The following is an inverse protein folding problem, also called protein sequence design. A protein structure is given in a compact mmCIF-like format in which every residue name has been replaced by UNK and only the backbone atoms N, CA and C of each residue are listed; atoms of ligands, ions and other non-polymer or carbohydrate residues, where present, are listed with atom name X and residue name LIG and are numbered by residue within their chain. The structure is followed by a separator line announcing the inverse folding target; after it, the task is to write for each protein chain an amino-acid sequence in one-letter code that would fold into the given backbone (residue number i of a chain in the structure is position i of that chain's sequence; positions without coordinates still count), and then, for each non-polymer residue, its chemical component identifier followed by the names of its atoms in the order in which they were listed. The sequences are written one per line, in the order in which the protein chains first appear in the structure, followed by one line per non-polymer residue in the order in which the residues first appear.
data_IF_836551594853
#
_entry.id   IF_836551594853
#
_cell.length_a   1.000
_cell.length_b   1.000
_cell.length_c   1.000
_cell.angle_alpha   90.00
_cell.angle_beta   90.00
_cell.angle_gamma   90.00
#
_symmetry.space_group_name_H-M   'P 1'
#
loop_
_entity.id
_entity.type
_entity.pdbx_description
1 polymer ?
#
# COMPACT_ATOMS: atom_id res chain seq x y z
N UNK A 1 -11.85 -20.11 7.13
CA UNK A 1 -11.36 -21.08 5.59
C UNK A 1 -12.04 -20.31 4.12
N UNK A 2 -12.88 -20.29 3.62
CA UNK A 2 -13.37 -19.53 2.48
C UNK A 2 -12.97 -18.01 2.32
N UNK A 3 -13.07 -16.87 3.63
CA UNK A 3 -12.92 -15.84 3.69
C UNK A 3 -11.78 -15.23 3.94
N UNK A 4 -10.85 -16.26 4.14
CA UNK A 4 -9.51 -16.21 4.49
C UNK A 4 -8.53 -16.30 2.94
N UNK A 5 -9.44 -17.42 2.34
CA UNK A 5 -8.40 -17.77 1.33
C UNK A 5 -8.95 -16.64 0.22
N UNK A 6 -9.99 -15.82 0.35
CA UNK A 6 -10.79 -14.75 -0.45
C UNK A 6 -9.67 -13.47 -0.21
N UNK A 7 -9.04 -13.86 1.23
CA UNK A 7 -8.61 -12.12 1.17
C UNK A 7 -7.06 -12.57 0.79
N UNK A 8 -6.30 -13.64 1.22
CA UNK A 8 -4.62 -13.46 0.71
C UNK A 8 -4.63 -14.04 -0.84
N UNK A 9 -5.85 -14.29 -1.53
CA UNK A 9 -6.03 -13.89 -3.11
C UNK A 9 -5.54 -12.50 -3.81
N UNK A 10 -7.18 -11.28 -2.60
CA UNK A 10 -7.26 -10.08 -3.03
C UNK A 10 -5.71 -9.75 -2.70
N UNK A 11 -4.98 -10.48 -1.78
CA UNK A 11 -3.71 -9.57 -1.36
C UNK A 11 -2.64 -9.85 -2.66
N UNK A 12 -2.42 -10.85 -3.01
CA UNK A 12 -1.54 -11.64 -3.85
C UNK A 12 -2.14 -10.88 -5.04
N UNK A 13 -3.50 -10.60 -5.90
CA UNK A 13 -3.86 -9.92 -6.54
C UNK A 13 -3.19 -8.20 -6.56
N UNK A 14 -3.58 -7.65 -5.87
CA UNK A 14 -3.33 -6.05 -5.37
C UNK A 14 -2.14 -6.09 -5.61
N UNK A 15 -1.22 -7.03 -4.92
CA UNK A 15 0.53 -6.70 -5.45
C UNK A 15 1.01 -6.90 -6.47
N UNK A 16 0.44 -8.26 -6.76
CA UNK A 16 0.62 -8.39 -8.85
C UNK A 16 0.68 -7.13 -9.52
N UNK A 17 -0.76 -6.55 -9.25
CA UNK A 17 -1.12 -5.13 -9.61
C UNK A 17 -0.21 -4.16 -9.74
N UNK A 18 0.31 -4.01 -8.27
CA UNK A 18 0.90 -2.52 -7.91
C UNK A 18 2.36 -3.10 -8.24
N UNK A 19 2.95 -4.31 -8.55
CA UNK A 19 4.06 -4.56 -9.40
C UNK A 19 3.84 -4.09 -10.54
N UNK A 20 3.05 -4.49 -11.39
CA UNK A 20 2.40 -3.96 -12.97
C UNK A 20 2.40 -2.71 -13.54
N UNK A 21 1.56 -2.18 -12.45
CA UNK A 21 0.83 -0.69 -12.72
C UNK A 21 2.19 0.20 -13.41
N UNK A 22 1.84 0.54 -14.33
CA UNK A 22 2.63 1.42 -15.62
C UNK A 22 2.61 3.23 -15.27
N UNK A 23 0.89 3.65 -14.41
CA UNK A 23 1.24 4.67 -14.34
C UNK A 23 1.00 5.26 -13.02
N UNK A 24 1.54 6.15 -12.05
CA UNK A 24 1.20 6.62 -11.13
C UNK A 24 -0.35 6.52 -10.61
N UNK A 25 -0.97 6.99 -11.26
CA UNK A 25 -2.80 6.68 -10.73
C UNK A 25 -3.21 5.34 -10.82
N UNK A 26 -2.48 4.55 -11.51
CA UNK A 26 -2.60 2.99 -10.92
C UNK A 26 -1.98 2.38 -9.72
N UNK A 27 -0.75 2.74 -9.56
CA UNK A 27 0.10 2.56 -8.50
C UNK A 27 -0.65 3.15 -7.47
N UNK A 28 -1.54 4.15 -7.53
CA UNK A 28 -2.13 4.88 -5.86
C UNK A 28 -3.21 4.15 -6.12
N UNK A 29 -4.24 3.84 -6.88
CA UNK A 29 -5.30 2.92 -7.09
C UNK A 29 -5.28 1.45 -6.29
N UNK A 30 -4.08 0.79 -6.71
CA UNK A 30 -3.34 -0.51 -6.27
C UNK A 30 -3.21 -0.29 -4.84
N UNK A 31 -2.63 0.32 -4.23
CA UNK A 31 -1.74 0.82 -3.27
C UNK A 31 -3.27 0.57 -2.36
N UNK A 32 -3.91 1.36 -2.74
CA UNK A 32 -5.76 1.42 -1.94
C UNK A 32 -6.66 0.33 -1.51
N UNK A 33 -6.03 -0.54 -2.38
CA UNK A 33 -6.86 -1.91 -2.26
C UNK A 33 -6.22 -2.45 -1.37
N UNK A 34 -4.66 -2.52 -1.85
CA UNK A 34 -4.02 -3.09 -0.98
C UNK A 34 -4.54 -3.38 0.31
N UNK A 35 -4.31 -1.55 0.95
CA UNK A 35 -4.36 -0.74 1.98
C UNK A 35 -5.75 -1.48 2.43
N UNK A 36 -6.88 -1.81 1.80
CA UNK A 36 -8.12 -2.22 2.15
C UNK A 36 -8.41 -3.47 2.35
N UNK A 37 -7.48 -4.62 1.91
CA UNK A 37 -7.42 -5.87 1.84
C UNK A 37 -6.56 -6.34 3.25
N UNK A 38 -5.46 -5.41 3.67
CA UNK A 38 -4.65 -5.93 4.83
C UNK A 38 -5.65 -5.05 6.09
N UNK A 39 -6.34 -4.42 5.93
CA UNK A 39 -6.77 -3.82 6.84
C UNK A 39 -8.35 -4.62 7.26
N UNK A 40 -8.61 -5.96 6.94
CA UNK A 40 -9.63 -7.40 6.76
C UNK A 40 -8.98 -8.34 7.13
N UNK A 41 -7.35 -8.44 6.49
CA UNK A 41 -6.86 -9.11 7.48
C UNK A 41 -6.29 -9.35 8.56
N UNK A 42 -6.08 -7.70 9.66
CA UNK A 42 -5.95 -7.88 10.42
C UNK A 42 -7.03 -7.82 11.58
N UNK A 43 -8.35 -8.02 10.88
CA UNK A 43 -9.69 -8.61 11.80
C UNK A 43 -10.00 -9.83 11.82
N UNK A 44 -9.47 -10.50 10.78
CA UNK A 44 -9.20 -12.00 10.17
C UNK A 44 -8.55 -12.91 11.63
N UNK A 45 -6.94 -11.61 11.96
CA UNK A 45 -5.93 -12.44 12.42
C UNK A 45 -6.12 -12.17 14.19
N UNK A 46 -6.85 -11.33 14.25
CA UNK A 46 -7.38 -11.27 15.94
C UNK A 46 -8.45 -12.48 16.20
N UNK A 47 -9.27 -12.99 15.53
CA UNK A 47 -10.16 -14.28 15.32
C UNK A 47 -9.35 -15.63 15.31
N UNK A 48 -8.13 -15.16 14.74
CA UNK A 48 -7.40 -16.89 14.59
C UNK A 48 -5.55 -16.71 15.35
N UNK A 49 -5.86 -16.81 16.31
CA UNK A 49 -4.39 -16.81 16.66
C UNK A 49 -3.50 -17.67 16.46
N UNK A 50 -3.52 -18.88 15.64
CA UNK A 50 -2.63 -19.71 15.17
C UNK A 50 -2.54 -19.50 13.92
N UNK A 51 -3.14 -18.47 13.25
CA UNK A 51 -2.52 -17.28 12.22
C UNK A 51 -1.31 -16.64 12.28
N UNK A 52 -1.66 -15.58 13.51
CA UNK A 52 -0.88 -14.63 13.97
C UNK A 52 0.19 -15.00 14.59
N UNK A 53 0.45 -16.54 15.09
CA UNK A 53 1.71 -17.18 15.36
C UNK A 53 2.73 -17.72 14.12
N UNK A 54 2.25 -17.72 12.70
CA UNK A 54 2.57 -18.05 11.82
C UNK A 54 3.74 -17.15 11.47
N UNK A 55 4.82 -17.31 11.35
CA UNK A 55 6.36 -16.49 11.03
C UNK A 55 6.03 -16.34 10.00
N UNK A 56 5.79 -16.90 8.46
CA UNK A 56 5.62 -15.98 7.24
C UNK A 56 4.77 -15.20 6.95
N UNK A 57 3.57 -15.67 7.39
CA UNK A 57 2.80 -14.32 7.43
C UNK A 57 2.88 -13.15 8.26
N UNK A 58 3.94 -13.10 9.58
CA UNK A 58 4.45 -11.98 10.38
C UNK A 58 5.45 -11.44 9.55
N UNK A 59 6.55 -12.17 8.64
CA UNK A 59 7.46 -11.65 7.87
C UNK A 59 6.84 -10.91 6.69
N UNK A 60 5.39 -11.29 6.60
CA UNK A 60 5.05 -10.51 5.06
C UNK A 60 4.83 -9.39 5.57
N UNK A 61 3.90 -9.61 6.91
CA UNK A 61 3.00 -8.05 7.26
C UNK A 61 4.42 -6.78 7.12
N UNK A 62 5.90 -7.54 8.19
CA UNK A 62 6.54 -6.58 8.08
C UNK A 62 7.55 -5.83 6.83
N UNK A 63 7.34 -7.19 5.63
CA UNK A 63 7.66 -6.22 4.25
C UNK A 63 6.43 -5.27 4.00
N UNK A 64 5.47 -5.62 3.98
CA UNK A 64 4.12 -4.41 3.20
C UNK A 64 4.04 -3.36 4.55
N UNK A 65 4.08 -3.30 5.62
CA UNK A 65 4.50 -2.01 6.17
C UNK A 65 6.00 -1.50 5.69
N UNK A 66 6.61 -1.89 5.66
CA UNK A 66 7.59 -1.21 5.00
C UNK A 66 8.03 -1.09 3.39
N UNK A 67 6.80 -1.48 2.75
CA UNK A 67 6.57 -0.92 1.72
C UNK A 67 5.74 -0.18 1.64
N UNK A 68 4.71 -0.08 2.87
CA UNK A 68 3.81 1.26 2.72
C UNK A 68 4.39 2.66 3.08
N UNK A 69 4.91 2.50 4.48
CA UNK A 69 6.50 3.59 5.02
C UNK A 69 7.21 3.92 3.56
N UNK A 70 7.66 3.22 2.48
CA UNK A 70 8.23 3.90 1.06
C UNK A 70 7.29 4.68 0.43
N UNK A 71 6.22 3.72 0.42
CA UNK A 71 5.17 5.02 -0.32
C UNK A 71 5.03 6.21 0.19
N UNK A 72 4.49 6.43 1.72
CA UNK A 72 4.61 7.53 2.16
C UNK A 72 5.31 8.90 2.26
N UNK A 73 6.96 8.68 1.99
CA UNK A 73 8.31 8.99 1.87
C UNK A 73 8.12 9.70 0.67
N UNK A 74 7.67 8.81 -0.56
CA UNK A 74 7.93 8.80 -1.83
C UNK A 74 6.54 9.77 -2.38
N UNK A 75 5.28 9.98 -1.86
CA UNK A 75 4.15 10.46 -1.63
C UNK A 75 4.73 12.19 -1.27
N UNK A 76 5.05 11.89 -0.19
CA UNK A 76 5.72 13.11 0.50
C UNK A 76 6.43 13.62 -0.34
N UNK A 77 8.03 13.13 -1.44
CA UNK A 77 9.11 13.97 -1.71
C UNK A 77 7.90 14.24 -3.49
N UNK A 78 7.26 13.50 -3.84
CA UNK A 78 6.39 14.02 -5.03
C UNK A 78 5.49 15.43 -4.62
N UNK A 79 5.04 15.25 -3.49
CA UNK A 79 3.36 16.57 -3.46
C UNK A 79 5.03 17.71 -2.72
N UNK A 80 6.03 17.46 -2.52
CA UNK A 80 6.88 18.61 -2.37
C UNK A 80 7.50 19.35 -3.53
N UNK A 81 8.12 18.12 -4.54
CA UNK A 81 8.61 19.02 -5.65
C UNK A 81 7.11 19.99 -6.58
N UNK A 82 6.33 19.43 -6.22
CA UNK A 82 4.76 19.70 -7.13
C UNK A 82 4.96 21.13 -6.46
N UNK A 83 4.51 20.93 -5.26
CA UNK A 83 4.48 22.54 -4.28
C UNK A 83 5.26 23.59 -5.16
N UNK A 84 6.68 23.35 -5.18
CA UNK A 84 7.61 24.21 -5.22
C UNK A 84 7.78 24.60 -7.26
N UNK A 85 7.34 23.78 -7.55
CA UNK A 85 6.82 23.82 -9.00
C UNK A 85 5.78 24.81 -9.14
N UNK A 86 4.57 25.00 -8.19
CA UNK A 86 3.29 25.50 -8.38
C UNK A 86 3.68 26.64 -8.20
N UNK A 87 4.45 26.66 -7.02
CA UNK A 87 5.01 28.84 -6.36
C UNK A 87 5.85 28.96 -7.53
N UNK A 88 6.93 28.28 -8.18
CA UNK A 88 7.58 28.68 -9.33
C UNK A 88 6.92 29.64 -10.04
N UNK A 89 5.66 29.04 -10.78
CA UNK A 89 4.63 29.31 -12.05
C UNK A 89 4.08 30.27 -11.61
N UNK A 90 3.35 30.01 -10.68
CA UNK A 90 2.56 31.13 -9.68
C UNK A 90 3.22 32.52 -9.42
N UNK A 91 4.94 32.55 -9.55
CA UNK A 91 5.02 34.24 -9.08
C UNK A 91 5.55 34.89 -10.26
N UNK A 92 5.03 36.45 -10.52
CA UNK A 92 4.60 36.94 -11.40
C UNK A 92 6.21 37.50 -11.17
N UNK A 93 7.02 37.64 -12.14
CA UNK A 93 8.08 38.90 -12.24
C UNK A 93 7.68 39.93 -11.52
N UNK A 94 8.91 40.20 -10.63
CA UNK A 94 8.97 41.88 -10.00
C UNK A 94 10.58 42.70 -10.74
#
# INVERSE_FOLDING_TARGET
MKQEKTIFEEIAKARTQYGGAKTVDEKVQTAGQLDGALSRLLVIMENYPDLKSNQTVAQLMDELAGTENRIAVERKRFNDVVGDFNITIKKVPT
#
